data_IF_596170277869
#
_entry.id   IF_596170277869
#
_cell.length_a   1.000
_cell.length_b   1.000
_cell.length_c   1.000
_cell.angle_alpha   90.00
_cell.angle_beta   90.00
_cell.angle_gamma   90.00
#
_symmetry.space_group_name_H-M   'P 1'
#
loop_
_entity.id
_entity.type
_entity.pdbx_description
1 polymer ?
#
# COMPACT_ATOMS: atom_id res chain seq x y z
N UNK A 1 -5.43 0.77 -15.39
CA UNK A 1 -6.06 0.59 -13.61
C UNK A 1 -7.84 -0.51 -13.75
N UNK A 2 -8.05 -1.48 -13.24
CA UNK A 2 -9.24 -1.98 -13.34
C UNK A 2 -10.51 -0.94 -12.52
N UNK A 3 -11.30 -1.52 -13.48
CA UNK A 3 -13.01 -0.51 -13.39
C UNK A 3 -13.46 -0.30 -11.50
N UNK A 4 -13.04 -1.15 -10.89
CA UNK A 4 -13.11 -1.00 -9.07
C UNK A 4 -11.87 -0.99 -8.60
N UNK A 5 -11.49 0.05 -7.93
CA UNK A 5 -9.86 0.09 -6.70
C UNK A 5 -10.67 0.60 -5.83
N UNK A 6 -10.06 -0.36 -4.62
CA UNK A 6 -10.95 -0.25 -3.30
C UNK A 6 -9.21 -0.06 -2.72
N UNK A 7 -8.66 1.35 -2.05
CA UNK A 7 -8.00 1.85 -0.87
C UNK A 7 -7.83 1.46 0.07
N UNK A 8 -7.25 0.59 1.25
CA UNK A 8 -7.29 0.42 2.65
C UNK A 8 -6.62 1.40 3.30
N UNK A 9 -6.88 2.32 3.66
CA UNK A 9 -6.85 3.83 4.44
C UNK A 9 -6.70 3.69 5.95
N UNK A 10 -5.81 3.76 6.97
CA UNK A 10 -6.25 4.21 7.87
C UNK A 10 -6.96 5.47 8.21
N UNK A 11 -8.11 4.87 9.38
CA UNK A 11 -9.54 5.86 9.65
C UNK A 11 -8.88 7.19 9.87
N UNK A 12 -8.08 7.48 11.01
CA UNK A 12 -7.68 8.75 10.81
C UNK A 12 -7.38 9.52 10.13
N UNK A 13 -6.98 9.55 8.86
CA UNK A 13 -7.34 10.14 7.62
C UNK A 13 -8.31 10.57 7.27
N UNK A 14 -9.57 9.74 7.73
CA UNK A 14 -11.04 10.38 7.46
C UNK A 14 -11.45 11.59 8.09
N UNK A 15 -10.47 11.90 9.26
CA UNK A 15 -10.76 13.75 9.84
C UNK A 15 -10.43 15.13 9.57
N UNK A 16 -9.51 14.62 8.07
CA UNK A 16 -9.21 15.43 7.31
C UNK A 16 -10.26 15.69 6.28
N UNK A 17 -10.87 16.61 6.08
CA UNK A 17 -11.72 16.87 5.48
C UNK A 17 -11.31 17.15 3.64
N UNK A 18 -10.33 17.82 3.45
CA UNK A 18 -9.60 17.77 2.59
C UNK A 18 -9.24 16.68 1.75
N UNK A 19 -8.94 15.66 2.30
CA UNK A 19 -7.91 14.62 1.81
C UNK A 19 -9.40 13.38 1.40
N UNK A 20 -10.24 13.43 2.36
CA UNK A 20 -11.64 12.81 2.26
C UNK A 20 -12.55 13.56 1.15
N UNK A 21 -12.49 14.36 0.86
CA UNK A 21 -13.19 14.99 -0.43
C UNK A 21 -12.66 14.82 -2.00
N UNK A 22 -11.49 14.86 -1.68
CA UNK A 22 -10.44 14.15 -2.87
C UNK A 22 -10.83 12.63 -3.46
N UNK A 23 -10.03 12.22 -1.89
CA UNK A 23 -10.76 10.34 -2.21
C UNK A 23 -11.93 9.82 -2.52
N UNK A 24 -12.97 10.32 -2.23
CA UNK A 24 -14.37 10.02 -2.66
C UNK A 24 -14.73 10.36 -4.34
N UNK A 25 -14.00 11.52 -4.84
CA UNK A 25 -14.05 12.29 -5.92
C UNK A 25 -13.28 11.46 -7.05
N UNK A 26 -12.21 10.72 -6.55
CA UNK A 26 -11.09 9.96 -7.46
C UNK A 26 -11.53 8.40 -7.41
N UNK A 27 -13.19 7.52 -7.08
CA UNK A 27 -13.94 6.70 -6.92
C UNK A 27 -13.14 5.85 -6.11
N UNK A 28 -12.09 6.12 -4.83
CA UNK A 28 -11.69 5.08 -3.87
C UNK A 28 -12.75 4.71 -3.17
N UNK A 29 -12.84 3.69 -3.26
CA UNK A 29 -13.94 3.04 -1.76
C UNK A 29 -13.09 2.65 -0.81
N UNK A 30 -13.33 3.80 0.68
CA UNK A 30 -12.18 3.89 1.77
C UNK A 30 -12.83 2.66 2.60
N UNK A 31 -12.00 1.50 2.62
CA UNK A 31 -12.25 0.05 4.01
C UNK A 31 -11.27 0.97 4.78
N UNK A 32 -12.19 0.90 5.74
CA UNK A 32 -12.02 1.71 7.08
C UNK A 32 -10.52 -0.04 8.21
N UNK A 33 -9.59 0.83 8.18
CA UNK A 33 -8.49 0.04 8.78
C UNK A 33 -9.01 -0.15 10.41
N UNK A 34 -9.48 -0.72 10.57
CA UNK A 34 -10.03 -0.93 12.00
C UNK A 34 -9.33 -1.28 13.02
N UNK A 35 -9.60 -0.76 14.04
CA UNK A 35 -8.97 -0.66 15.75
C UNK A 35 -8.28 -2.11 15.91
N UNK A 36 -7.52 -2.39 17.08
CA UNK A 36 -6.36 -3.37 17.04
C UNK A 36 -7.59 -4.32 17.48
N UNK A 37 -8.81 -4.20 18.24
CA UNK A 37 -9.93 -5.44 18.50
C UNK A 37 -10.47 -5.94 17.74
N UNK A 38 -10.60 -5.10 15.80
CA UNK A 38 -11.35 -6.10 15.02
C UNK A 38 -10.85 -6.83 13.90
N UNK A 39 -9.49 -7.08 14.13
CA UNK A 39 -8.63 -7.51 13.47
C UNK A 39 -8.98 -8.64 12.36
N UNK A 40 -9.18 -9.64 13.43
CA UNK A 40 -10.03 -11.14 12.66
C UNK A 40 -11.00 -10.60 11.65
N UNK A 41 -11.96 -10.07 11.93
CA UNK A 41 -13.29 -9.29 11.32
C UNK A 41 -12.93 -9.04 10.10
N UNK A 42 -12.12 -8.25 10.28
CA UNK A 42 -11.63 -7.04 8.74
C UNK A 42 -10.68 -7.71 8.21
N UNK A 43 -10.08 -8.94 8.53
CA UNK A 43 -9.47 -9.50 7.22
C UNK A 43 -9.94 -10.72 6.68
N UNK A 44 -11.42 -11.24 7.37
CA UNK A 44 -12.24 -11.38 6.59
C UNK A 44 -12.93 -11.13 5.60
N UNK A 45 -13.00 -9.65 5.61
CA UNK A 45 -13.96 -8.64 4.80
C UNK A 45 -13.02 -8.68 3.44
N UNK A 46 -11.95 -8.30 4.60
CA UNK A 46 -10.84 -8.04 2.58
C UNK A 46 -10.49 -9.55 1.54
N UNK A 47 -10.63 -10.44 2.73
CA UNK A 47 -10.57 -11.63 1.57
C UNK A 47 -11.56 -12.17 0.72
N UNK A 48 -12.87 -11.30 1.35
CA UNK A 48 -13.89 -11.42 1.00
C UNK A 48 -14.22 -10.72 -0.24
N UNK A 49 -13.90 -9.49 -0.42
CA UNK A 49 -13.67 -8.36 -1.11
C UNK A 49 -13.11 -8.81 -2.37
N UNK A 50 -11.93 -9.37 -1.97
CA UNK A 50 -11.01 -9.88 -3.00
C UNK A 50 -11.36 -10.79 -3.56
N UNK A 51 -11.88 -11.67 -3.60
CA UNK A 51 -12.46 -13.25 -4.00
C UNK A 51 -13.89 -12.73 -4.71
N UNK A 52 -14.16 -11.68 -4.44
CA UNK A 52 -15.12 -10.94 -5.14
C UNK A 52 -15.11 -10.08 -6.21
N UNK A 53 -13.46 -10.36 -6.39
CA UNK A 53 -12.71 -9.48 -7.87
C UNK A 53 -12.74 -7.96 -7.49
N UNK A 54 -12.89 -7.84 -6.46
CA UNK A 54 -12.29 -5.51 -5.98
C UNK A 54 -10.90 -6.44 -6.00
N UNK A 55 -10.22 -5.21 -6.82
CA UNK A 55 -8.91 -4.65 -6.46
C UNK A 55 -8.77 -3.93 -5.28
N UNK A 56 -7.88 -4.11 -4.20
CA UNK A 56 -7.41 -3.64 -2.98
C UNK A 56 -5.97 -2.75 -2.95
N UNK A 57 -5.90 -1.65 -3.21
CA UNK A 57 -4.41 -0.74 -2.85
C UNK A 57 -4.30 -0.82 -1.06
N UNK A 58 -3.27 -1.26 -1.05
CA UNK A 58 -2.49 -1.15 0.25
C UNK A 58 -1.05 -0.11 0.13
N UNK A 59 -0.95 0.52 1.42
CA UNK A 59 0.08 1.46 1.40
C UNK A 59 0.75 0.12 2.44
N UNK A 60 1.96 -0.60 2.30
CA UNK A 60 2.15 -1.53 2.96
C UNK A 60 3.10 -1.23 4.45
N UNK A 61 3.67 -0.07 4.12
CA UNK A 61 4.45 0.70 5.68
C UNK A 61 3.35 0.34 6.23
N UNK A 62 2.44 0.88 6.33
CA UNK A 62 1.35 1.58 7.50
C UNK A 62 2.02 2.40 8.12
N UNK A 63 2.60 3.24 8.05
CA UNK A 63 3.08 4.96 8.36
C UNK A 63 3.47 5.81 7.42
N UNK A 64 3.47 7.23 7.73
CA UNK A 64 4.21 7.95 6.81
C UNK A 64 5.71 7.96 7.73
N UNK A 65 6.95 7.94 6.96
CA UNK A 65 7.58 7.63 7.16
C UNK A 65 8.55 9.62 6.50
N UNK A 66 9.17 10.58 7.74
CA UNK A 66 9.81 11.99 7.27
C UNK A 66 10.83 11.65 6.36
N UNK A 67 11.69 10.93 6.49
CA UNK A 67 12.93 10.40 6.26
C UNK A 67 13.13 9.86 4.66
N UNK A 68 13.47 10.05 3.28
CA UNK A 68 13.54 9.40 2.64
C UNK A 68 13.76 7.98 2.53
N UNK A 69 13.27 7.20 1.98
CA UNK A 69 13.80 5.79 1.57
C UNK A 69 12.32 4.93 2.12
N UNK A 70 12.69 3.53 1.76
CA UNK A 70 11.35 2.70 1.56
C UNK A 70 12.00 1.25 3.18
N UNK A 71 10.72 1.66 4.06
CA UNK A 71 10.77 1.23 5.22
C UNK A 71 10.44 -0.66 5.26
N UNK A 72 10.21 -1.13 6.45
CA UNK A 72 9.44 -2.20 6.32
C UNK A 72 8.31 -2.48 6.50
N UNK A 73 7.38 -3.52 5.33
CA UNK A 73 6.35 -3.70 4.46
C UNK A 73 5.77 -4.61 5.99
N UNK A 74 4.07 -3.98 6.41
CA UNK A 74 3.67 -4.90 7.08
C UNK A 74 2.76 -5.78 6.77
N UNK A 75 2.75 -7.13 7.56
CA UNK A 75 2.41 -8.28 6.89
C UNK A 75 1.10 -8.83 6.39
N UNK A 76 -0.07 -7.53 7.13
CA UNK A 76 -1.66 -7.91 6.65
C UNK A 76 -2.00 -7.69 5.63
N UNK A 77 -1.62 -7.20 4.64
CA UNK A 77 -1.47 -6.94 3.17
C UNK A 77 -1.37 -8.62 2.12
N UNK A 78 0.13 -8.73 2.57
CA UNK A 78 0.43 -10.05 1.81
C UNK A 78 -0.17 -11.07 2.71
N UNK A 79 -0.46 -11.56 4.24
CA UNK A 79 -1.54 -12.36 4.51
C UNK A 79 -2.63 -12.18 4.08
N UNK A 80 -3.39 -11.23 3.62
CA UNK A 80 -4.57 -11.61 3.07
C UNK A 80 -5.20 -11.82 1.23
N UNK A 81 -3.40 -11.30 0.87
CA UNK A 81 -3.46 -12.14 -0.74
C UNK A 81 -3.35 -12.81 -0.41
N UNK A 82 -2.37 -13.83 -0.07
CA UNK A 82 -2.30 -15.30 0.14
C UNK A 82 -3.18 -16.08 0.73
N UNK A 83 -4.40 -15.37 1.67
CA UNK A 83 -5.40 -16.56 2.23
C UNK A 83 -6.65 -16.21 0.61
N UNK A 84 -6.48 -15.28 -0.05
CA UNK A 84 -7.50 -15.01 -1.02
C UNK A 84 -7.16 -15.76 -2.30
N UNK A 85 -5.68 -15.97 -2.51
CA UNK A 85 -5.17 -16.69 -3.17
C UNK A 85 -5.21 -15.13 -4.69
N UNK A 86 -4.57 -13.84 -4.07
CA UNK A 86 -4.81 -13.12 -5.24
C UNK A 86 -3.25 -12.76 -5.85
N UNK A 87 -3.01 -12.06 -7.00
CA UNK A 87 -1.89 -11.91 -7.42
C UNK A 87 -1.39 -10.74 -6.52
N UNK A 88 -0.32 -10.30 -6.18
CA UNK A 88 0.36 -9.08 -5.57
C UNK A 88 1.01 -8.17 -6.67
N UNK A 89 0.37 -7.13 -6.95
CA UNK A 89 1.39 -5.68 -7.98
C UNK A 89 1.96 -4.85 -7.16
N UNK A 90 3.16 -5.10 -7.09
CA UNK A 90 3.72 -3.72 -6.40
C UNK A 90 3.75 -2.76 -7.42
N UNK A 91 3.70 -1.09 -6.67
CA UNK A 91 3.47 -0.06 -7.33
C UNK A 91 4.74 0.86 -6.60
N UNK A 92 5.85 0.95 -7.59
CA UNK A 92 6.30 1.99 -6.94
C UNK A 92 5.92 3.79 -7.52
N UNK A 93 5.78 4.80 -6.44
CA UNK A 93 5.42 6.25 -6.75
C UNK A 93 6.31 6.77 -5.93
N UNK A 94 6.75 7.60 -6.80
CA UNK A 94 8.29 9.01 -6.79
C UNK A 94 7.72 10.67 -7.03
N UNK A 95 7.89 11.34 -6.47
CA UNK A 95 7.97 12.45 -6.31
C UNK A 95 6.93 13.39 -5.36
N UNK A 96 6.01 11.96 -5.00
CA UNK A 96 5.41 12.55 -3.71
C UNK A 96 6.18 13.51 -2.29
N UNK A 97 7.19 13.10 -2.29
CA UNK A 97 7.87 13.45 -1.03
C UNK A 97 8.00 14.92 -1.88
N UNK A 98 8.53 15.55 -2.32
CA UNK A 98 8.77 17.20 -3.06
C UNK A 98 7.44 17.53 -3.34
N UNK A 99 5.93 16.84 -3.60
CA UNK A 99 5.03 17.36 -4.21
C UNK A 99 4.18 18.00 -2.63
N UNK A 100 4.43 16.82 -1.79
CA UNK A 100 4.05 17.34 -0.18
C UNK A 100 4.53 16.59 0.90
N UNK A 101 6.10 17.29 1.20
CA UNK A 101 6.94 16.31 2.24
C UNK A 101 6.26 17.10 3.51
N UNK A 102 7.06 16.13 4.88
CA UNK A 102 6.57 16.83 6.38
C UNK A 102 6.71 18.21 6.21
N UNK A 103 5.93 18.59 7.14
CA UNK A 103 5.92 20.30 7.71
C UNK A 103 5.27 21.14 6.83
N UNK A 104 5.02 20.35 5.12
CA UNK A 104 3.85 21.51 4.24
C UNK A 104 2.69 21.23 4.51
N UNK A 105 2.20 22.39 4.44
CA UNK A 105 0.53 22.24 4.04
C UNK A 105 -0.05 22.34 3.05
N UNK A 106 0.65 22.83 1.77
CA UNK A 106 -0.08 23.20 0.86
C UNK A 106 1.13 22.49 -0.33
N UNK A 107 0.50 21.17 -1.19
CA UNK A 107 1.59 20.87 -1.96
C UNK A 107 2.16 21.74 -3.14
N UNK A 108 2.99 21.49 -3.64
CA UNK A 108 3.67 21.86 -4.72
C UNK A 108 3.58 21.05 -6.35
N UNK A 109 3.20 22.13 -7.17
CA UNK A 109 2.66 21.08 -9.05
C UNK A 109 4.53 20.15 -9.18
N UNK A 110 4.90 19.13 -9.12
CA UNK A 110 5.80 18.48 -9.42
C UNK A 110 5.50 17.27 -10.06
N UNK A 111 6.37 16.74 -10.98
CA UNK A 111 6.40 15.19 -11.68
C UNK A 111 5.74 13.98 -10.92
N UNK A 112 4.75 13.74 -10.78
CA UNK A 112 4.72 12.64 -9.87
C UNK A 112 4.26 11.10 -11.34
N UNK A 113 5.25 10.30 -10.86
CA UNK A 113 6.01 8.96 -11.53
C UNK A 113 5.46 7.82 -10.68
N UNK A 114 4.50 7.25 -11.48
CA UNK A 114 4.16 5.79 -10.96
C UNK A 114 3.86 4.45 -11.62
N UNK A 115 5.20 3.40 -11.60
CA UNK A 115 5.32 2.55 -12.04
C UNK A 115 4.78 1.48 -11.55
N UNK A 116 3.85 0.49 -12.36
CA UNK A 116 2.75 -0.77 -11.88
C UNK A 116 4.01 -2.09 -12.29
N UNK A 117 4.77 -2.72 -11.39
CA UNK A 117 5.42 -3.65 -11.58
C UNK A 117 5.02 -5.03 -12.12
N UNK A 118 5.31 -5.63 -12.35
CA UNK A 118 5.31 -7.25 -12.73
C UNK A 118 4.48 -7.80 -11.33
N UNK A 119 3.40 -8.08 -11.72
CA UNK A 119 2.94 -8.95 -10.74
C UNK A 119 3.38 -10.54 -9.70
N UNK A 120 3.35 -10.48 -8.67
CA UNK A 120 3.85 -12.09 -8.11
C UNK A 120 2.92 -12.48 -7.89
N UNK A 121 2.77 -13.51 -8.62
CA UNK A 121 1.70 -14.80 -8.86
C UNK A 121 1.47 -15.69 -7.89
N UNK A 122 0.19 -16.39 -7.37
CA UNK A 122 0.31 -17.64 -6.39
C UNK A 122 1.07 -18.78 -6.88
N UNK A 123 1.81 -19.05 -7.57
CA UNK A 123 2.67 -19.79 -8.06
C UNK A 123 4.34 -19.39 -8.08
N UNK A 124 4.13 -18.09 -7.50
CA UNK A 124 5.63 -17.47 -7.54
C UNK A 124 6.29 -18.09 -6.14
N UNK A 125 7.23 -18.50 -5.98
CA UNK A 125 8.03 -19.01 -4.96
C UNK A 125 8.32 -18.07 -3.78
N UNK A 126 8.45 -17.07 -4.20
CA UNK A 126 7.80 -15.66 -2.65
C UNK A 126 6.13 -15.84 -2.18
N UNK A 127 5.29 -16.24 -3.45
CA UNK A 127 4.24 -16.70 -2.62
C UNK A 127 3.81 -17.42 -1.01
N UNK A 128 5.15 -18.55 -0.82
CA UNK A 128 4.77 -19.70 -0.19
C UNK A 128 4.68 -19.28 1.54
N UNK A 129 4.78 -18.00 1.78
CA UNK A 129 4.52 -17.29 3.22
C UNK A 129 4.46 -15.60 3.07
N UNK A 130 3.61 -15.05 4.20
CA UNK A 130 3.52 -13.58 4.12
C UNK A 130 5.00 -12.62 3.98
N UNK A 131 5.72 -13.08 4.65
CA UNK A 131 7.16 -12.65 4.99
C UNK A 131 8.02 -12.55 3.62
N UNK A 132 8.56 -13.80 2.92
CA UNK A 132 8.59 -13.85 1.57
C UNK A 132 8.02 -12.87 0.41
N UNK A 133 6.71 -12.48 0.70
CA UNK A 133 5.87 -11.84 -0.26
C UNK A 133 6.18 -10.70 0.10
N UNK A 134 6.15 -10.03 1.21
CA UNK A 134 6.50 -8.88 1.36
C UNK A 134 7.84 -8.43 1.25
N UNK A 135 8.95 -9.12 1.42
CA UNK A 135 10.07 -8.81 1.14
C UNK A 135 10.56 -8.65 -0.32
N UNK A 136 9.80 -9.75 -1.70
CA UNK A 136 10.03 -9.47 -2.62
C UNK A 136 9.14 -8.57 -3.18
N UNK A 137 7.65 -8.64 -2.91
CA UNK A 137 6.98 -6.74 -3.45
C UNK A 137 8.13 -5.43 -3.04
N UNK A 138 8.53 -5.34 -1.78
CA UNK A 138 10.09 -4.47 -1.14
C UNK A 138 10.72 -4.36 -1.72
N UNK A 139 11.42 -5.47 -1.97
CA UNK A 139 12.83 -5.51 -3.20
C UNK A 139 12.50 -5.33 -4.60
N UNK A 140 11.40 -5.19 -4.92
CA UNK A 140 10.81 -4.96 -6.55
C UNK A 140 10.51 -3.12 -6.42
N UNK A 141 10.09 -2.86 -5.37
CA UNK A 141 9.78 -1.69 -5.14
C UNK A 141 10.94 -0.44 -5.61
N UNK A 142 11.90 -1.35 -3.93
CA UNK A 142 13.42 -0.53 -4.00
C UNK A 142 14.41 -0.22 -5.09
N UNK A 143 14.24 -1.68 -6.20
CA UNK A 143 15.19 -1.55 -7.42
C UNK A 143 14.11 -0.68 -8.36
N UNK A 144 13.05 -0.11 -8.15
CA UNK A 144 12.38 0.74 -9.25
C UNK A 144 12.28 2.33 -8.36
N UNK A 145 12.92 2.15 -7.18
CA UNK A 145 12.94 4.16 -6.93
C UNK A 145 14.40 4.06 -6.30
N UNK A 146 14.44 5.54 -6.72
CA UNK A 146 16.04 5.67 -6.42
C UNK A 146 15.64 6.35 -4.84
N UNK A 147 15.52 5.86 -4.22
CA UNK A 147 15.59 5.78 -2.43
C UNK A 147 15.99 4.89 -1.82
N UNK A 148 16.53 4.96 -0.91
CA UNK A 148 17.76 4.32 0.43
C UNK A 148 16.70 3.09 1.29
N UNK A 149 17.69 2.07 1.47
CA UNK A 149 16.91 1.14 2.20
C UNK A 149 17.13 1.54 3.38
N UNK A 150 15.76 2.10 3.96
CA UNK A 150 15.78 2.28 5.49
C UNK A 150 16.32 0.87 6.70
N UNK A 151 16.40 -0.63 6.09
CA UNK A 151 16.42 -1.44 6.56
C UNK A 151 17.71 -1.77 6.63
N UNK A 152 18.32 -1.39 5.52
CA UNK A 152 19.84 -1.52 5.70
C UNK A 152 20.65 -0.71 6.83
N UNK A 153 20.44 0.37 7.17
CA UNK A 153 20.72 1.29 8.62
C UNK A 153 20.65 1.05 9.83
N UNK A 154 19.98 0.07 9.86
CA UNK A 154 19.91 -0.48 11.08
C UNK A 154 21.04 -1.75 11.46
N UNK A 155 21.73 -1.96 11.22
CA UNK A 155 22.73 -2.58 11.15
C UNK A 155 24.25 -2.02 11.17
#
# INVERSE_FOLDING_TARGET
>A
LPARFSFVIKGEMRDIPIAHFLMRRSGARFVERFKSSESARDARQIVKAARGGESLGFFPEGTFIAEPGVGRFRAGAFMAAIKGGMPVAPIAISGTRDMLGAGRALPRPVPIRVDVLPPILPDDPAYGNHHTLADSARQRILDALDEPDLLATLD
#
